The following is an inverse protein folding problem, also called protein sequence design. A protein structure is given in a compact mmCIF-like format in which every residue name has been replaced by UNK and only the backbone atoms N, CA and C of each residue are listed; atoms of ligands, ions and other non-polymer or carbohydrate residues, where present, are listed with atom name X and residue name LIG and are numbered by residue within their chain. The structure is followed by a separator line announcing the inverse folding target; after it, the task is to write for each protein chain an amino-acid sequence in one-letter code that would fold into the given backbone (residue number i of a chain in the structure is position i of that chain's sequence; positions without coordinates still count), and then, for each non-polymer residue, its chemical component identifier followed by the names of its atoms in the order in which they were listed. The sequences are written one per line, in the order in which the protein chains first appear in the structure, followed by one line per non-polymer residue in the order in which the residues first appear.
data_IF_499421824456
#
_entry.id   IF_499421824456
#
_cell.length_a   1.000
_cell.length_b   1.000
_cell.length_c   1.000
_cell.angle_alpha   90.00
_cell.angle_beta   90.00
_cell.angle_gamma   90.00
#
_symmetry.space_group_name_H-M   'P 1'
#
loop_
_entity.id
_entity.type
_entity.pdbx_description
1 polymer ?
#
# COMPACT_ATOMS: atom_id res chain seq x y z
N UNK A 1 7.78 10.40 6.87
CA UNK A 1 7.99 9.11 6.36
C UNK A 1 8.68 9.18 5.12
N UNK A 2 9.60 8.23 4.94
CA UNK A 2 10.42 8.14 3.62
C UNK A 2 9.25 7.34 2.37
N UNK A 3 9.01 7.81 1.09
CA UNK A 3 8.42 7.10 0.26
C UNK A 3 8.16 5.66 0.32
N UNK A 4 9.55 4.90 0.58
CA UNK A 4 9.54 3.33 0.88
C UNK A 4 8.42 2.90 1.84
N UNK A 5 8.46 3.80 2.70
CA UNK A 5 7.77 3.31 3.65
C UNK A 5 6.03 3.72 3.65
N UNK A 6 5.77 4.89 2.78
CA UNK A 6 4.52 5.35 2.62
C UNK A 6 4.14 3.99 1.67
N UNK A 7 4.96 3.94 0.61
CA UNK A 7 4.27 2.46 -0.33
C UNK A 7 4.27 1.40 0.35
N UNK A 8 5.01 0.74 1.21
CA UNK A 8 5.04 -0.33 1.94
C UNK A 8 3.80 -0.35 2.85
N UNK A 9 3.27 0.97 3.66
CA UNK A 9 1.89 0.97 4.61
C UNK A 9 0.50 1.07 3.34
N UNK A 10 0.89 1.59 2.05
CA UNK A 10 -0.50 1.60 1.08
C UNK A 10 -0.59 1.03 0.82
N UNK A 11 0.16 -0.05 0.67
CA UNK A 11 -0.53 -1.65 0.05
C UNK A 11 -0.76 -2.56 0.83
N UNK A 12 0.06 -2.30 1.89
CA UNK A 12 -1.11 -3.20 3.13
C UNK A 12 -2.23 -2.87 3.39
N UNK A 13 -2.91 -1.69 3.44
CA UNK A 13 -3.54 -1.30 3.58
C UNK A 13 -4.46 -1.47 2.65
N UNK A 14 -4.21 -1.32 0.99
CA UNK A 14 -5.22 -2.18 -0.28
C UNK A 14 -5.32 -3.88 0.11
N UNK A 15 -3.89 -4.46 0.51
CA UNK A 15 -4.45 -5.80 1.18
C UNK A 15 -4.88 -6.62 1.75
N UNK A 16 -5.39 -5.23 2.63
CA UNK A 16 -6.02 -5.92 4.27
C UNK A 16 -7.61 -5.29 3.89
N UNK A 17 -8.31 -4.64 2.58
CA UNK A 17 -9.29 -3.90 2.80
C UNK A 17 -10.57 -4.56 3.10
N UNK A 18 -10.30 -5.42 3.02
CA UNK A 18 -11.40 -6.84 3.26
C UNK A 18 -11.23 -7.32 5.41
N UNK A 19 -10.36 -6.85 5.86
CA UNK A 19 -9.76 -7.10 7.12
C UNK A 19 -9.13 -8.05 7.24
N UNK A 20 -8.82 -9.25 6.10
CA UNK A 20 -8.16 -10.28 6.31
C UNK A 20 -7.19 -10.19 5.16
N UNK A 21 -5.78 -10.43 5.64
CA UNK A 21 -4.46 -10.40 4.93
C UNK A 21 -4.50 -11.91 4.48
N UNK A 22 -4.76 -12.66 3.60
CA UNK A 22 -4.56 -14.44 2.98
C UNK A 22 -2.98 -14.47 2.62
N UNK A 23 -2.99 -15.31 3.03
CA UNK A 23 -1.21 -15.87 2.59
C UNK A 23 -0.43 -15.56 1.43
N UNK A 24 -1.44 -15.69 0.01
CA UNK A 24 -1.03 -15.05 -1.65
C UNK A 24 -0.06 -13.08 -0.91
N UNK A 25 -1.71 -12.72 -0.45
CA UNK A 25 -1.39 -10.88 -0.28
C UNK A 25 0.09 -11.07 0.89
N UNK A 26 0.05 -11.76 1.87
CA UNK A 26 1.00 -11.54 3.21
C UNK A 26 2.52 -12.13 2.35
N UNK A 27 2.45 -12.75 1.51
CA UNK A 27 3.61 -13.22 0.76
C UNK A 27 3.81 -12.05 -0.34
N UNK A 28 3.36 -11.74 -0.65
CA UNK A 28 3.66 -10.48 -1.69
C UNK A 28 4.08 -9.32 -0.95
N UNK A 29 3.52 -9.18 0.28
CA UNK A 29 3.79 -7.69 0.81
C UNK A 29 4.77 -8.45 1.42
N UNK A 30 5.25 -9.21 2.02
CA UNK A 30 7.12 -9.13 2.21
C UNK A 30 7.72 -9.38 1.29
N UNK A 31 7.01 -9.78 -0.25
CA UNK A 31 8.11 -9.59 -1.16
C UNK A 31 8.30 -8.02 -1.70
N UNK A 32 7.44 -6.95 -1.41
CA UNK A 32 7.30 -5.47 -1.76
C UNK A 32 8.58 -5.42 -0.62
N UNK A 33 7.93 -5.73 0.42
CA UNK A 33 8.99 -5.04 1.77
C UNK A 33 10.51 -5.17 1.61
N UNK A 34 11.09 -6.96 0.59
CA UNK A 34 12.55 -6.51 0.28
C UNK A 34 12.96 -6.00 -0.53
N UNK A 35 11.37 -5.57 -1.51
CA UNK A 35 11.88 -5.03 -2.60
C UNK A 35 12.54 -3.49 -2.44
N UNK A 36 11.64 -2.92 -1.25
CA UNK A 36 11.78 -1.63 -1.06
C UNK A 36 13.02 -1.20 0.00
N UNK A 37 13.62 -2.57 0.15
CA UNK A 37 15.00 -2.85 1.35
C UNK A 37 14.46 -2.34 2.77
N UNK A 38 13.38 -2.26 2.63
CA UNK A 38 12.80 -1.90 4.37
C UNK A 38 13.69 -3.21 5.36
N UNK A 39 14.15 -2.02 6.41
CA UNK A 39 14.67 -2.59 7.40
C UNK A 39 13.50 -3.90 8.33
N UNK A 40 14.16 -4.84 9.65
CA UNK A 40 13.79 -5.59 10.59
C UNK A 40 12.31 -4.48 10.91
N UNK A 41 12.62 -3.48 11.79
CA UNK A 41 11.84 -2.71 12.70
C UNK A 41 10.81 -1.94 11.52
N UNK A 42 11.18 -1.45 10.30
CA UNK A 42 10.37 -0.84 9.31
C UNK A 42 9.21 -2.34 8.85
N UNK A 43 9.35 -3.39 8.41
CA UNK A 43 8.72 -4.53 8.20
C UNK A 43 7.44 -4.66 9.16
N UNK A 44 8.46 -4.95 10.44
CA UNK A 44 7.05 -5.28 11.61
C UNK A 44 6.23 -4.37 11.65
N UNK A 45 6.76 -2.97 11.54
CA UNK A 45 5.37 -1.77 11.12
C UNK A 45 4.52 -2.05 10.55
N UNK A 46 5.22 -2.18 9.57
CA UNK A 46 3.76 -2.60 8.16
C UNK A 46 3.19 -4.00 8.53
N UNK A 47 3.99 -5.03 9.18
CA UNK A 47 2.91 -5.82 9.28
C UNK A 47 1.55 -5.91 10.74
N UNK A 48 2.33 -4.99 11.50
CA UNK A 48 1.13 -4.52 12.50
C UNK A 48 0.30 -3.43 11.98
N UNK A 49 0.74 -3.10 10.64
CA UNK A 49 -0.40 -1.72 9.97
C UNK A 49 -0.49 -0.90 10.40
N UNK A 50 0.85 -0.46 11.58
CA UNK A 50 0.91 0.79 12.21
C UNK A 50 0.75 2.04 11.10
N UNK A 51 0.66 3.18 11.44
CA UNK A 51 0.68 4.29 10.88
C UNK A 51 0.13 4.18 9.57
N UNK A 52 -0.78 3.50 8.70
CA UNK A 52 -1.38 3.64 7.53
C UNK A 52 -1.97 5.16 7.48
N UNK A 53 -2.94 5.52 8.30
CA UNK A 53 -3.15 6.71 8.40
C UNK A 53 -2.16 8.17 7.68
N UNK A 54 -1.57 7.81 8.77
CA UNK A 54 -0.21 8.70 8.78
C UNK A 54 0.66 8.68 7.47
N UNK A 55 0.85 7.61 6.70
CA UNK A 55 1.11 7.08 5.57
C UNK A 55 0.18 7.68 4.43
N UNK A 56 -0.97 8.18 4.38
CA UNK A 56 -2.07 8.80 3.49
C UNK A 56 -1.64 10.12 3.44
N UNK A 57 -1.31 10.91 4.83
CA UNK A 57 -1.38 12.11 4.97
C UNK A 57 0.12 12.57 4.20
N UNK A 58 1.41 11.75 4.37
CA UNK A 58 2.45 11.62 3.70
C UNK A 58 2.34 11.83 2.35
N UNK A 59 1.61 11.02 1.87
CA UNK A 59 1.67 10.76 0.40
C UNK A 59 0.80 12.10 -0.11
N UNK A 60 -0.39 12.53 0.54
CA UNK A 60 -0.79 13.82 -0.15
C UNK A 60 0.47 14.78 -0.35
N UNK A 61 1.42 14.56 0.95
CA UNK A 61 2.76 15.58 0.60
C UNK A 61 3.59 15.50 -0.31
N UNK A 62 3.66 14.66 -1.38
CA UNK A 62 4.25 13.82 -2.46
C UNK A 62 3.99 14.96 -4.01
N UNK A 63 4.73 14.61 -4.52
CA UNK A 63 4.83 15.70 -5.87
C UNK A 63 3.22 15.05 -6.47
N UNK A 64 2.13 15.48 -7.56
CA UNK A 64 1.50 14.63 -8.32
C UNK A 64 1.84 13.56 -8.84
N UNK A 65 3.19 13.57 -9.95
CA UNK A 65 3.42 12.86 -10.75
C UNK A 65 4.03 11.33 -9.68
N UNK A 66 4.59 11.63 -8.74
CA UNK A 66 5.00 10.80 -7.29
C UNK A 66 3.28 9.79 -7.37
N UNK A 67 2.78 11.02 -6.74
CA UNK A 67 1.11 9.98 -6.21
C UNK A 67 0.38 9.16 -7.54
N UNK A 68 0.58 9.78 -8.88
CA UNK A 68 0.21 8.65 -9.21
C UNK A 68 0.50 7.50 -9.79
N UNK A 69 2.06 7.93 -10.08
CA UNK A 69 3.12 6.46 -9.71
C UNK A 69 2.51 5.56 -8.68
N UNK A 70 2.47 6.27 -7.58
CA UNK A 70 2.33 5.15 -6.65
C UNK A 70 0.62 4.39 -6.43
N UNK A 71 -0.23 5.39 -7.23
CA UNK A 71 -1.68 4.73 -7.58
C UNK A 71 -1.91 3.36 -8.38
N UNK A 72 -0.98 3.82 -9.59
CA UNK A 72 0.02 2.40 -10.38
C UNK A 72 0.41 1.49 -9.62
N UNK A 73 1.15 1.69 -8.98
CA UNK A 73 1.78 0.37 -8.12
C UNK A 73 0.93 -0.43 -7.17
N UNK A 74 0.11 0.59 -6.77
CA UNK A 74 -1.07 0.01 -5.82
C UNK A 74 -1.71 -0.93 -6.38
N UNK A 75 -2.40 -0.53 -7.56
CA UNK A 75 -3.05 -1.28 -8.57
C UNK A 75 -2.76 -2.59 -9.10
N UNK A 76 -1.52 -2.10 -9.90
CA UNK A 76 -0.57 -3.67 -10.05
C UNK A 76 -0.31 -4.26 -8.90
N UNK A 77 -0.43 -4.38 -7.61
CA UNK A 77 -0.17 -4.91 -6.71
C UNK A 77 -1.31 -5.56 -5.99
N UNK A 78 -2.21 -5.02 -6.31
CA UNK A 78 -3.81 -5.44 -5.98
C UNK A 78 -3.66 -6.81 -6.86
N UNK A 79 -3.53 -6.77 -7.89
CA UNK A 79 -3.78 -7.84 -8.93
C UNK A 79 -3.19 -8.69 -9.21
N UNK A 80 -2.63 -9.61 -7.93
CA UNK A 80 -1.42 -10.28 -7.52
C UNK A 80 -2.26 -11.68 -8.03
N UNK A 81 -3.74 -11.69 -7.55
CA UNK A 81 -4.19 -13.24 -8.26
C UNK A 81 -5.03 -13.39 -9.42
N UNK A 82 -4.72 -11.95 -10.38
CA UNK A 82 -4.86 -11.58 -11.95
C UNK A 82 -6.79 -11.15 -11.72
N UNK A 83 -7.20 -10.64 -10.16
CA UNK A 83 -8.18 -10.36 -9.78
C UNK A 83 -8.23 -9.19 -8.84
N UNK A 84 -9.20 -8.16 -8.83
CA UNK A 84 -9.39 -7.08 -7.75
C UNK A 84 -10.57 -7.14 -7.16
N UNK A 85 -10.56 -7.38 -5.92
CA UNK A 85 -11.87 -7.64 -5.28
C UNK A 85 -12.81 -6.42 -5.02
N UNK A 86 -14.05 -6.18 -4.67
CA UNK A 86 -14.71 -5.18 -4.30
C UNK A 86 -14.25 -4.12 -3.62
N UNK A 87 -13.38 -5.08 -2.22
CA UNK A 87 -13.41 -4.22 -1.15
C UNK A 87 -11.63 -3.27 -1.92
N UNK A 88 -10.76 -4.13 -2.14
CA UNK A 88 -9.36 -3.20 -2.51
C UNK A 88 -10.16 -2.56 -4.10
N UNK A 89 -10.28 -2.91 -4.74
CA UNK A 89 -11.46 -1.77 -5.98
C UNK A 89 -11.40 -0.47 -4.75
N UNK A 90 -12.58 -0.72 -3.82
CA UNK A 90 -12.98 0.40 -3.17
C UNK A 90 -11.48 1.29 -2.84
N UNK A 91 -11.13 0.90 -1.96
CA UNK A 91 -9.66 1.01 -1.58
C UNK A 91 -8.48 2.14 -2.15
N UNK A 92 -8.63 1.60 -3.41
CA UNK A 92 -7.79 2.44 -3.82
C UNK A 92 -8.67 3.60 -4.65
N UNK A 93 -9.47 3.31 -4.54
CA UNK A 93 -10.85 4.89 -5.28
C UNK A 93 -10.94 6.00 -4.20
N UNK A 94 -10.76 5.15 -3.10
CA UNK A 94 -10.80 6.27 -1.55
C UNK A 94 -9.34 6.61 -1.60
N UNK A 95 -8.08 6.33 -1.58
CA UNK A 95 -7.17 6.77 -1.98
C UNK A 95 -6.51 7.79 -2.58
N UNK A 96 -7.53 7.17 -4.17
CA UNK A 96 -7.20 7.73 -5.23
C UNK A 96 -7.74 9.38 -4.92
N UNK A 97 -8.96 9.57 -4.31
CA UNK A 97 -9.79 10.95 -3.90
C UNK A 97 -9.22 11.41 -2.50
N UNK A 98 -8.24 10.65 -2.04
CA UNK A 98 -7.48 11.23 -1.27
C UNK A 98 -6.34 11.78 -1.39
N UNK A 99 -5.60 11.38 -2.66
CA UNK A 99 -4.39 12.06 -2.86
C UNK A 99 -4.43 12.93 -4.26
N UNK A 100 -5.84 13.42 -4.79
CA UNK A 100 -6.20 14.41 -5.67
C UNK A 100 -5.75 13.58 -7.14
N UNK A 101 -5.74 12.18 -7.37
CA UNK A 101 -5.46 11.55 -8.51
C UNK A 101 -6.81 10.84 -9.14
#
# INVERSE_FOLDING_TARGET
MEERMITALLVAKVLVADGIMADTEKARLLQIMEELRLDVAESEQVLLLDGMDAAVEAARGLPAETRAALMDRLAEVALVDGRLSPHELREIQELAAALDV
#
